data_IF_320291355983
#
_entry.id   IF_320291355983
#
_cell.length_a   1.000
_cell.length_b   1.000
_cell.length_c   1.000
_cell.angle_alpha   90.00
_cell.angle_beta   90.00
_cell.angle_gamma   90.00
#
_symmetry.space_group_name_H-M   'P 1'
#
loop_
_entity.id
_entity.type
_entity.pdbx_description
1 polymer ?
#
# COMPACT_ATOMS: atom_id res chain seq x y z
N UNK A 1 -8.71 6.23 15.90
CA UNK A 1 -9.25 7.02 15.08
C UNK A 1 -8.83 6.00 13.70
N UNK A 2 -9.71 5.51 12.48
CA UNK A 2 -9.45 4.61 11.61
C UNK A 2 -8.78 5.60 10.84
N UNK A 3 -7.40 5.33 10.23
CA UNK A 3 -6.67 6.01 9.21
C UNK A 3 -7.05 5.29 7.68
N UNK A 4 -7.07 6.30 6.56
CA UNK A 4 -7.32 6.08 5.45
C UNK A 4 -6.62 5.03 4.80
N UNK A 5 -7.13 4.12 4.42
CA UNK A 5 -6.35 2.75 3.72
C UNK A 5 -6.96 2.74 2.32
N UNK A 6 -6.06 1.90 0.95
CA UNK A 6 -6.49 1.21 -0.11
C UNK A 6 -6.24 -0.27 0.00
N UNK A 7 -7.29 -0.86 -0.33
CA UNK A 7 -7.83 -1.57 -0.51
C UNK A 7 -7.39 -2.80 -2.19
N UNK A 8 -6.16 -3.68 -2.66
CA UNK A 8 -6.64 -4.04 -3.95
C UNK A 8 -6.46 -5.47 -3.82
N UNK A 9 -7.50 -6.16 -4.60
CA UNK A 9 -8.03 -7.09 -4.39
C UNK A 9 -7.50 -7.39 -5.93
N UNK A 10 -7.11 -9.13 -6.01
CA UNK A 10 -6.35 -10.05 -7.47
C UNK A 10 -7.03 -10.76 -7.54
N UNK A 11 -8.57 -10.89 -8.12
CA UNK A 11 -9.92 -11.95 -8.44
C UNK A 11 -8.66 -12.97 -9.43
N UNK A 12 -8.09 -12.42 -9.90
CA UNK A 12 -7.30 -13.71 -10.68
C UNK A 12 -6.01 -14.09 -10.42
N UNK A 13 -5.39 -14.93 -9.54
CA UNK A 13 -4.27 -15.14 -9.10
C UNK A 13 -2.82 -14.96 -10.38
N UNK A 14 -1.82 -14.32 -9.88
CA UNK A 14 -1.05 -13.54 -10.98
C UNK A 14 -1.37 -12.84 -11.90
N UNK A 15 -2.53 -12.58 -12.16
CA UNK A 15 -2.98 -11.68 -13.11
C UNK A 15 -2.67 -10.29 -12.72
N UNK A 16 -1.56 -9.64 -12.53
CA UNK A 16 -1.53 -7.98 -12.06
C UNK A 16 -2.16 -6.99 -12.58
N UNK A 17 -2.74 -7.55 -13.99
CA UNK A 17 -3.60 -6.07 -14.60
C UNK A 17 -4.88 -6.26 -14.20
N UNK A 18 -5.25 -7.22 -13.74
CA UNK A 18 -6.99 -7.41 -13.20
C UNK A 18 -6.92 -7.18 -11.71
N UNK A 19 -7.28 -5.76 -11.48
CA UNK A 19 -7.49 -5.60 -10.09
C UNK A 19 -9.02 -4.80 -9.98
N UNK A 20 -9.21 -4.92 -8.54
CA UNK A 20 -10.35 -4.45 -7.99
C UNK A 20 -9.67 -3.00 -7.26
N UNK A 21 -9.90 -1.72 -6.74
CA UNK A 21 -8.97 -1.33 -5.62
C UNK A 21 -10.28 -0.76 -5.22
N UNK A 22 -10.24 -0.28 -3.97
CA UNK A 22 -10.95 0.62 -2.94
C UNK A 22 -10.43 1.57 -2.14
N UNK A 23 -10.81 2.76 -2.31
CA UNK A 23 -10.20 3.48 -0.99
C UNK A 23 -11.15 3.18 -0.25
N UNK A 24 -10.63 3.26 1.52
CA UNK A 24 -11.68 3.26 2.59
C UNK A 24 -10.50 4.38 3.49
N UNK A 25 -11.83 5.67 3.83
CA UNK A 25 -11.42 6.56 4.63
C UNK A 25 -12.04 7.07 5.64
N UNK A 26 -11.95 7.69 6.69
CA UNK A 26 -12.58 8.18 7.70
C UNK A 26 -13.70 9.55 7.46
N UNK A 27 -14.84 9.68 7.49
CA UNK A 27 -15.73 10.56 7.00
C UNK A 27 -16.38 11.39 8.44
N UNK A 28 -16.75 12.61 8.16
CA UNK A 28 -17.32 13.11 9.17
C UNK A 28 -18.59 12.43 10.52
N UNK A 29 -18.53 12.83 11.35
CA UNK A 29 -19.51 12.40 12.50
C UNK A 29 -19.04 10.40 12.83
N UNK A 30 -17.97 10.05 12.17
CA UNK A 30 -17.13 8.67 12.83
C UNK A 30 -17.65 7.89 11.83
N UNK A 31 -18.57 7.98 10.51
CA UNK A 31 -18.49 7.03 9.49
C UNK A 31 -17.27 7.05 8.99
N UNK A 32 -17.35 6.18 7.88
CA UNK A 32 -16.88 5.85 6.90
C UNK A 32 -17.07 5.66 5.56
N UNK A 33 -16.15 6.31 4.67
CA UNK A 33 -16.76 6.11 3.07
C UNK A 33 -15.37 5.37 2.60
N UNK A 34 -16.78 4.74 1.24
CA UNK A 34 -15.09 4.00 0.19
C UNK A 34 -15.91 3.92 -0.92
N UNK A 35 -14.88 4.55 -1.93
CA UNK A 35 -14.79 4.32 -3.29
C UNK A 35 -14.22 3.10 -4.34
N UNK A 36 -14.86 3.10 -5.22
CA UNK A 36 -14.17 1.49 -5.76
C UNK A 36 -13.83 1.96 -7.31
N UNK A 37 -12.28 1.66 -7.48
CA UNK A 37 -12.09 1.86 -8.69
C UNK A 37 -11.06 0.78 -9.71
N UNK A 38 -11.44 0.93 -11.12
CA UNK A 38 -11.24 -0.39 -11.77
C UNK A 38 -9.83 0.19 -12.47
N UNK A 39 -8.65 -0.57 -13.01
CA UNK A 39 -7.49 -0.35 -13.60
C UNK A 39 -8.75 1.37 -14.62
N UNK A 40 -8.88 0.89 -15.37
CA UNK A 40 -9.35 2.09 -16.03
C UNK A 40 -9.49 3.32 -15.73
N UNK A 41 -9.95 3.18 -14.26
CA UNK A 41 -10.30 4.84 -13.13
C UNK A 41 -8.85 5.49 -12.46
N UNK A 42 -7.85 4.91 -12.90
CA UNK A 42 -6.39 4.84 -13.06
C UNK A 42 -5.49 6.04 -13.81
N UNK A 43 -5.26 7.06 -13.59
CA UNK A 43 -4.18 8.08 -14.21
C UNK A 43 -3.66 7.43 -14.78
N UNK A 44 -2.90 7.62 -16.40
CA UNK A 44 -1.09 7.53 -16.63
C UNK A 44 -0.41 8.15 -15.85
N UNK A 45 -0.48 8.92 -15.40
CA UNK A 45 0.83 9.40 -14.67
C UNK A 45 0.82 8.27 -13.25
N UNK A 46 -0.13 8.00 -12.65
CA UNK A 46 0.26 6.90 -11.61
C UNK A 46 0.27 5.51 -11.47
N UNK A 47 0.51 5.36 -12.79
CA UNK A 47 0.63 4.09 -13.43
C UNK A 47 2.11 3.34 -12.74
N UNK A 48 3.68 4.42 -12.94
CA UNK A 48 4.55 3.67 -11.80
C UNK A 48 4.53 3.53 -10.32
N UNK A 49 3.16 4.10 -9.98
CA UNK A 49 3.15 3.69 -8.16
C UNK A 49 2.84 2.13 -8.36
N UNK A 50 1.61 2.01 -9.33
CA UNK A 50 0.96 0.84 -9.66
C UNK A 50 2.02 -0.28 -9.68
N UNK A 51 2.73 0.02 -11.01
CA UNK A 51 4.27 -0.91 -10.92
C UNK A 51 5.14 -0.97 -10.07
N UNK A 52 5.09 0.07 -8.96
CA UNK A 52 6.17 -0.43 -7.97
C UNK A 52 5.43 -1.03 -6.75
N UNK A 53 3.94 -0.94 -6.45
CA UNK A 53 3.34 -2.29 -5.74
C UNK A 53 3.79 -3.80 -6.46
N UNK A 54 3.07 -3.39 -7.29
CA UNK A 54 3.32 -5.03 -7.96
C UNK A 54 4.49 -5.96 -8.14
N UNK A 55 5.20 -4.84 -8.69
CA UNK A 55 7.42 -5.03 -7.86
C UNK A 55 7.44 -6.21 -6.98
N UNK A 56 7.05 -5.04 -5.81
CA UNK A 56 7.11 -5.51 -4.43
C UNK A 56 6.44 -6.77 -4.33
N UNK A 57 4.94 -7.03 -4.73
CA UNK A 57 4.28 -8.52 -4.69
C UNK A 57 4.85 -9.12 -5.57
N UNK A 58 5.88 -9.31 -6.65
CA UNK A 58 6.04 -10.29 -7.27
C UNK A 58 7.48 -10.52 -6.62
N UNK A 59 7.96 -10.17 -5.59
CA UNK A 59 9.41 -10.51 -4.87
C UNK A 59 8.69 -11.52 -4.18
N UNK A 60 7.57 -11.74 -3.93
CA UNK A 60 7.30 -12.89 -2.60
C UNK A 60 7.12 -14.37 -3.14
N UNK A 61 6.97 -14.36 -4.44
CA UNK A 61 6.96 -15.65 -5.45
C UNK A 61 6.13 -16.63 -4.60
N UNK A 62 6.72 -17.89 -5.27
CA UNK A 62 5.91 -19.13 -5.03
C UNK A 62 6.18 -19.65 -3.30
N UNK A 63 5.74 -20.31 -2.63
CA UNK A 63 4.68 -21.31 -2.82
C UNK A 63 3.59 -19.93 -2.79
N UNK A 64 3.42 -18.97 -2.48
CA UNK A 64 2.74 -18.27 -2.49
C UNK A 64 1.90 -16.65 -3.07
N UNK A 65 0.55 -16.28 -3.76
CA UNK A 65 0.03 -16.18 -4.47
C UNK A 65 -0.79 -14.90 -3.48
N UNK A 66 -0.65 -13.33 -4.27
CA UNK A 66 -1.17 -12.42 -3.66
C UNK A 66 -3.02 -12.58 -3.68
N UNK A 67 -3.61 -12.76 -2.75
CA UNK A 67 -4.75 -12.46 -3.12
C UNK A 67 -5.94 -10.96 -3.04
N UNK A 68 -5.40 -10.22 -1.54
CA UNK A 68 -5.54 -9.51 -1.17
C UNK A 68 -4.16 -7.63 -0.71
N UNK A 69 -4.32 -6.92 -0.77
CA UNK A 69 -3.63 -5.96 -0.21
C UNK A 69 -4.01 -4.97 0.49
N UNK A 70 -3.71 -4.85 1.77
CA UNK A 70 -3.65 -3.25 2.07
C UNK A 70 -2.73 -2.34 2.54
N UNK A 71 -2.62 -1.39 1.78
CA UNK A 71 -1.52 0.26 1.50
C UNK A 71 -2.29 1.24 2.73
N UNK A 72 -1.62 1.54 3.84
CA UNK A 72 -1.20 2.45 4.20
C UNK A 72 -0.28 3.66 4.18
N UNK A 73 -0.42 4.93 4.56
CA UNK A 73 0.82 5.79 4.60
C UNK A 73 0.97 6.03 6.04
N UNK A 74 2.38 5.79 5.95
CA UNK A 74 3.21 5.85 7.72
C UNK A 74 4.26 6.87 7.02
N UNK A 75 4.75 7.30 8.75
CA UNK A 75 5.61 8.18 8.67
C UNK A 75 6.81 7.38 8.93
N UNK A 76 8.32 7.95 8.59
CA UNK A 76 9.05 7.29 9.24
C UNK A 76 10.37 8.29 9.52
N UNK A 77 11.21 7.76 10.29
CA UNK A 77 12.57 8.61 10.47
C UNK A 77 13.15 8.20 9.49
N UNK A 78 13.88 9.48 8.56
CA UNK A 78 14.54 9.70 7.94
C UNK A 78 15.72 10.25 8.62
N UNK A 79 16.05 10.99 9.04
CA UNK A 79 17.22 11.38 9.76
C UNK A 79 17.09 11.88 11.04
N UNK A 80 17.88 11.53 12.04
CA UNK A 80 17.87 11.56 13.12
C UNK A 80 19.49 12.58 13.33
N UNK A 81 19.18 14.05 13.92
CA UNK A 81 19.96 14.78 13.99
C UNK A 81 21.13 14.78 15.34
N UNK A 82 22.72 14.56 14.39
CA UNK A 82 23.64 14.57 14.82
C UNK A 82 24.31 15.74 15.64
N UNK A 83 24.52 16.05 16.92
CA UNK A 83 25.36 17.44 17.62
C UNK A 83 24.47 17.48 18.87
N UNK A 84 25.08 18.60 19.56
CA UNK A 84 24.46 19.08 21.21
C UNK A 84 23.69 20.18 20.50
N UNK A 85 23.30 20.57 19.30
CA UNK A 85 22.19 21.64 19.08
C UNK A 85 20.70 20.34 18.63
N UNK A 86 19.77 20.68 19.41
CA UNK A 86 18.19 19.89 19.37
C UNK A 86 17.75 20.28 17.81
N UNK A 87 18.45 19.55 16.96
CA UNK A 87 17.94 19.62 15.34
C UNK A 87 16.16 19.17 15.57
N UNK A 88 15.45 19.29 14.58
CA UNK A 88 14.14 18.36 15.00
C UNK A 88 14.34 16.87 13.99
N UNK A 89 13.90 16.09 14.46
CA UNK A 89 14.17 14.91 13.37
C UNK A 89 13.27 15.13 12.43
N UNK A 90 13.59 14.62 11.31
CA UNK A 90 13.01 14.49 10.03
C UNK A 90 12.27 13.49 9.56
N UNK A 91 11.20 13.72 9.40
CA UNK A 91 10.26 12.53 9.09
C UNK A 91 9.93 12.46 7.30
N UNK A 92 9.23 11.17 7.05
CA UNK A 92 9.37 11.29 5.22
C UNK A 92 8.33 9.84 5.19
N UNK A 93 7.23 10.24 4.74
CA UNK A 93 6.30 9.04 4.20
C UNK A 93 6.72 7.99 3.50
N UNK A 94 6.35 7.36 4.14
CA UNK A 94 6.22 5.79 3.40
C UNK A 94 4.83 5.07 3.11
N UNK A 95 4.75 4.40 2.01
CA UNK A 95 3.12 3.13 1.70
C UNK A 95 3.57 2.29 2.21
N UNK A 96 3.28 1.50 3.27
CA UNK A 96 2.69 0.03 4.18
C UNK A 96 2.23 -0.72 3.38
N UNK A 97 2.57 -1.86 3.52
CA UNK A 97 1.32 -3.08 2.68
C UNK A 97 1.31 -4.55 3.61
N UNK A 98 0.25 -4.70 3.66
CA UNK A 98 -0.04 -5.42 4.67
C UNK A 98 -0.66 -6.23 3.57
N UNK A 99 -0.20 -7.73 3.23
CA UNK A 99 -0.09 -9.12 2.19
C UNK A 99 -1.05 -10.02 2.39
N UNK A 100 -2.23 -10.34 2.16
CA UNK A 100 -2.80 -11.65 2.49
C UNK A 100 -2.65 -12.48 1.30
N UNK A 101 -1.87 -13.49 1.00
CA UNK A 101 -1.31 -14.87 0.49
C UNK A 101 -2.10 -15.94 0.43
N UNK A 102 -2.43 -16.60 -0.82
CA UNK A 102 -3.16 -18.18 -0.84
C UNK A 102 -1.95 -18.93 -1.72
N UNK A 103 -1.75 -19.90 -0.80
CA UNK A 103 -1.08 -21.24 -1.33
C UNK A 103 -2.10 -22.32 -2.37
N UNK A 104 -1.15 -23.21 -3.26
CA UNK A 104 -1.60 -24.04 -3.92
C UNK A 104 -3.08 -24.89 -3.41
N UNK A 105 -2.86 -25.06 -1.44
CA UNK A 105 -3.95 -26.17 -0.96
C UNK A 105 -4.87 -25.53 -0.47
N UNK A 106 -4.98 -24.02 -0.55
CA UNK A 106 -6.14 -22.92 -0.29
C UNK A 106 -5.88 -22.22 1.24
N UNK A 107 -4.93 -22.36 1.83
CA UNK A 107 -4.17 -21.63 2.89
C UNK A 107 -3.98 -20.50 2.54
N UNK A 108 -4.27 -19.75 3.61
CA UNK A 108 -3.47 -18.31 3.71
C UNK A 108 -3.16 -18.19 4.78
N UNK A 109 -2.28 -16.68 3.69
CA UNK A 109 -1.34 -16.23 5.22
C UNK A 109 -1.19 -14.20 5.09
N UNK A 110 -0.95 -13.92 6.15
CA UNK A 110 -0.44 -12.23 6.21
C UNK A 110 0.95 -12.45 6.23
N UNK A 111 1.50 -11.46 5.29
CA UNK A 111 2.85 -11.18 5.13
C UNK A 111 2.72 -9.40 5.49
N UNK A 112 3.45 -9.30 6.02
CA UNK A 112 3.84 -7.66 6.32
C UNK A 112 5.61 -7.24 5.69
N UNK A 113 5.81 -5.79 6.18
CA UNK A 113 7.09 -5.57 6.05
C UNK A 113 8.55 -5.91 7.19
N UNK A 114 7.88 -7.06 8.03
CA UNK A 114 8.60 -7.27 8.64
C UNK A 114 9.05 -8.90 7.82
N UNK A 115 8.26 -9.40 7.10
CA UNK A 115 8.72 -10.84 6.55
C UNK A 115 9.33 -10.28 4.90
N UNK A 116 8.89 -9.37 4.38
CA UNK A 116 9.26 -8.65 3.09
C UNK A 116 9.62 -6.84 3.28
N UNK A 117 11.01 -6.76 3.29
CA UNK A 117 11.19 -5.20 3.71
C UNK A 117 10.92 -4.44 2.28
N UNK A 118 10.50 -4.74 1.47
CA UNK A 118 9.72 -4.03 0.51
C UNK A 118 8.74 -4.09 0.12
N UNK A 119 7.88 -4.32 1.10
CA UNK A 119 6.65 -3.89 1.57
C UNK A 119 6.60 -2.31 2.25
N UNK A 120 7.53 -1.77 1.99
CA UNK A 120 7.80 -0.55 2.61
C UNK A 120 8.27 0.76 1.67
N UNK A 121 7.53 0.79 0.55
CA UNK A 121 7.58 2.24 -0.33
C UNK A 121 7.62 3.32 0.00
N UNK A 122 8.86 3.84 -0.28
CA UNK A 122 9.28 4.90 0.23
C UNK A 122 9.48 6.13 -1.23
N UNK A 123 9.43 5.46 -1.96
CA UNK A 123 9.18 6.25 -3.46
C UNK A 123 8.02 7.33 -3.20
N UNK A 124 8.20 9.11 -3.25
CA UNK A 124 6.98 9.95 -3.40
C UNK A 124 5.62 9.73 -4.19
N UNK A 125 6.13 9.06 -5.57
CA UNK A 125 4.98 8.84 -6.51
C UNK A 125 4.14 7.65 -5.59
N UNK A 126 4.52 6.93 -4.88
CA UNK A 126 3.26 5.85 -4.15
C UNK A 126 2.79 6.48 -2.66
N UNK A 127 3.31 7.91 -2.40
CA UNK A 127 2.79 8.34 -1.31
C UNK A 127 1.86 9.03 -2.22
N UNK A 128 1.97 9.71 -3.35
CA UNK A 128 0.93 10.55 -4.22
C UNK A 128 -0.23 9.67 -4.53
N UNK A 129 0.08 8.57 -5.35
CA UNK A 129 -0.77 7.81 -5.54
C UNK A 129 -2.31 7.43 -4.82
N UNK A 130 -1.67 7.28 -3.06
CA UNK A 130 -2.37 6.98 -2.28
C UNK A 130 -3.34 8.40 -1.49
N UNK A 131 -2.56 9.49 -1.76
CA UNK A 131 -2.82 10.53 -1.05
C UNK A 131 -4.15 10.89 -2.55
N UNK A 132 -3.85 10.89 -3.71
CA UNK A 132 -5.07 11.15 -4.68
C UNK A 132 -6.20 10.03 -4.43
N UNK A 133 -5.90 9.05 -4.28
CA UNK A 133 -7.26 8.23 -4.17
C UNK A 133 -7.88 8.21 -2.42
N UNK A 134 -7.57 8.77 -2.01
CA UNK A 134 -7.83 8.59 -0.21
C UNK A 134 -8.16 10.21 0.33
N UNK A 135 -8.13 11.29 -1.24
CA UNK A 135 -8.63 12.30 -0.02
C UNK A 135 -9.98 12.84 -0.54
N UNK A 136 -10.43 13.42 -0.03
CA UNK A 136 -12.05 14.13 0.65
C UNK A 136 -12.61 14.67 -0.34
#
# INVERSE_FOLDING_TARGET
MMKAQIQIQFPLLGEWDKLNMTAVFPSSGGFIESRIYTENDIPPSHAPALEAVVKALVSMGAPWQVQQVWARVEQFISKVPEGEQESPIEMTEGVVLTVDAVNESGGHRRFTSVHYPDFVLMNSAAVDFFKHFTKQ
#
